data_IF_240169103217
#
_entry.id   IF_240169103217
#
_cell.length_a   1.000
_cell.length_b   1.000
_cell.length_c   1.000
_cell.angle_alpha   90.00
_cell.angle_beta   90.00
_cell.angle_gamma   90.00
#
_symmetry.space_group_name_H-M   'P 1'
#
loop_
_entity.id
_entity.type
_entity.pdbx_description
1 polymer ?
#
# COMPACT_ATOMS: atom_id res chain seq x y z
N UNK A 1 -12.48 30.53 -1.87
CA UNK A 1 -13.30 31.09 -3.18
C UNK A 1 -14.46 30.64 -3.20
N UNK A 2 -15.80 30.49 -3.18
CA UNK A 2 -17.18 30.47 -3.20
C UNK A 2 -17.04 29.87 -5.05
N UNK A 3 -17.20 28.71 -5.41
CA UNK A 3 -17.12 28.42 -6.42
C UNK A 3 -18.72 28.33 -6.73
N UNK A 4 -19.14 29.20 -7.59
CA UNK A 4 -20.81 28.88 -7.65
C UNK A 4 -20.92 28.40 -8.79
N UNK A 5 -21.55 26.76 -7.72
CA UNK A 5 -21.76 25.63 -8.79
C UNK A 5 -23.03 26.23 -9.69
N UNK A 6 -22.89 25.68 -10.86
CA UNK A 6 -24.31 25.64 -11.19
C UNK A 6 -25.19 24.87 -10.91
N UNK A 7 -26.45 24.90 -10.36
CA UNK A 7 -27.54 23.61 -10.46
C UNK A 7 -28.06 22.99 -10.95
N UNK A 8 -28.09 23.07 -12.17
CA UNK A 8 -27.99 22.05 -13.31
C UNK A 8 -26.77 21.11 -13.01
N UNK A 9 -25.69 21.99 -13.22
CA UNK A 9 -24.60 20.27 -13.02
C UNK A 9 -24.45 19.53 -11.67
N UNK A 10 -24.60 20.66 -10.20
CA UNK A 10 -25.75 19.88 -8.93
C UNK A 10 -26.14 18.78 -8.89
N UNK A 11 -27.23 18.86 -10.20
CA UNK A 11 -28.55 18.15 -10.06
C UNK A 11 -27.53 16.95 -10.78
N UNK A 12 -26.96 16.78 -11.76
CA UNK A 12 -25.96 15.95 -12.11
C UNK A 12 -25.34 14.57 -11.26
N UNK A 13 -24.75 15.21 -10.24
CA UNK A 13 -24.35 15.02 -9.42
C UNK A 13 -25.22 13.54 -8.58
N UNK A 14 -26.21 13.53 -8.83
CA UNK A 14 -27.52 12.99 -8.31
C UNK A 14 -27.07 11.22 -8.43
N UNK A 15 -27.14 10.45 -7.94
CA UNK A 15 -26.88 9.01 -8.28
C UNK A 15 -28.71 8.61 -8.54
N UNK A 16 -29.30 8.27 -7.76
CA UNK A 16 -30.79 8.00 -8.11
C UNK A 16 -31.80 9.00 -8.82
N UNK A 17 -31.98 8.45 -9.81
CA UNK A 17 -32.70 8.80 -10.78
C UNK A 17 -34.15 9.62 -10.20
N UNK A 18 -34.96 8.41 -9.45
CA UNK A 18 -36.11 9.12 -9.04
C UNK A 18 -35.65 10.71 -8.09
N UNK A 19 -34.84 10.44 -7.40
CA UNK A 19 -34.71 11.49 -6.77
C UNK A 19 -33.80 12.78 -7.62
N UNK A 20 -33.28 12.36 -8.33
CA UNK A 20 -32.76 13.37 -9.73
C UNK A 20 -34.07 13.99 -10.06
N UNK A 21 -34.97 12.93 -10.65
CA UNK A 21 -36.07 14.03 -11.33
C UNK A 21 -37.17 14.93 -10.30
N UNK A 22 -37.37 14.30 -8.78
CA UNK A 22 -37.82 15.40 -8.12
C UNK A 22 -36.47 16.72 -7.70
N UNK A 23 -35.46 16.46 -7.97
CA UNK A 23 -34.13 18.22 -8.00
C UNK A 23 -34.56 18.46 -8.99
N UNK A 24 -35.15 18.16 -10.02
CA UNK A 24 -35.42 18.56 -11.62
C UNK A 24 -36.25 19.55 -11.22
N UNK A 25 -37.61 18.92 -10.53
CA UNK A 25 -38.30 19.60 -10.51
C UNK A 25 -38.49 21.16 -9.37
N UNK A 26 -37.90 20.55 -8.54
CA UNK A 26 -37.76 21.68 -7.40
C UNK A 26 -36.61 22.91 -8.23
N UNK A 27 -35.35 22.41 -8.88
CA UNK A 27 -34.87 23.46 -10.17
C UNK A 27 -35.65 23.73 -11.07
N UNK A 28 -36.53 23.40 -11.90
CA UNK A 28 -37.64 24.25 -12.19
C UNK A 28 -38.60 25.48 -11.54
N UNK A 29 -39.03 24.62 -9.92
CA UNK A 29 -39.67 25.77 -9.10
C UNK A 29 -38.23 27.10 -8.94
N UNK A 30 -37.31 26.97 -8.51
CA UNK A 30 -36.78 27.88 -8.32
C UNK A 30 -36.47 28.46 -9.57
N UNK A 31 -36.50 28.39 -11.00
CA UNK A 31 -36.00 29.11 -12.53
C UNK A 31 -37.47 30.14 -12.40
N UNK A 32 -38.52 29.35 -12.17
CA UNK A 32 -40.33 29.97 -12.54
C UNK A 32 -40.50 31.02 -10.66
N UNK A 33 -39.46 31.36 -10.17
CA UNK A 33 -39.31 32.00 -8.84
C UNK A 33 -40.45 31.49 -7.67
N UNK A 34 -40.72 29.89 -7.83
CA UNK A 34 -41.44 29.54 -6.48
C UNK A 34 -40.63 29.19 -5.51
N UNK A 35 -39.87 30.33 -4.89
CA UNK A 35 -38.72 29.53 -4.16
C UNK A 35 -38.88 28.71 -3.18
N UNK A 36 -40.66 28.66 -2.29
CA UNK A 36 -40.96 28.27 -1.48
C UNK A 36 -41.45 26.60 -2.06
N UNK A 37 -41.79 26.62 -2.87
CA UNK A 37 -42.36 25.01 -3.81
C UNK A 37 -40.84 24.41 -4.00
N UNK A 38 -39.46 25.29 -4.48
CA UNK A 38 -38.46 24.60 -4.29
C UNK A 38 -38.34 24.10 -3.04
N UNK A 39 -37.88 24.85 -2.32
CA UNK A 39 -37.56 24.27 -0.50
C UNK A 39 -38.37 23.14 0.12
N UNK A 40 -39.78 22.93 -0.52
CA UNK A 40 -40.55 21.87 -0.21
C UNK A 40 -40.49 20.86 -1.04
N UNK A 41 -40.27 20.64 -2.16
CA UNK A 41 -39.30 19.29 -3.16
C UNK A 41 -37.98 18.81 -2.84
N UNK A 42 -36.93 19.90 -2.41
CA UNK A 42 -36.13 19.11 -2.07
C UNK A 42 -36.24 18.95 -0.94
N UNK A 43 -36.99 19.02 0.15
CA UNK A 43 -37.08 18.63 1.25
C UNK A 43 -37.77 16.98 1.12
N UNK A 44 -38.87 16.59 0.49
CA UNK A 44 -39.53 16.15 -0.12
C UNK A 44 -37.80 14.93 -0.86
N UNK A 45 -37.41 15.38 -2.53
CA UNK A 45 -36.31 14.34 -2.68
C UNK A 45 -35.65 14.13 -1.59
N UNK A 46 -35.05 14.88 -0.36
CA UNK A 46 -34.18 14.60 0.17
C UNK A 46 -34.35 13.38 1.54
N UNK A 47 -36.11 13.46 2.43
CA UNK A 47 -36.13 12.31 2.84
C UNK A 47 -36.61 11.11 2.08
N UNK A 48 -36.66 11.08 0.86
CA UNK A 48 -37.22 9.89 0.78
C UNK A 48 -35.86 9.05 -0.17
N UNK A 49 -34.97 9.92 -0.11
CA UNK A 49 -33.58 9.48 -0.49
C UNK A 49 -32.85 9.05 1.35
N UNK A 50 -32.95 9.32 1.90
CA UNK A 50 -32.74 9.29 3.42
C UNK A 50 -33.18 8.14 3.82
N UNK A 51 -34.71 7.58 3.19
CA UNK A 51 -35.12 6.61 3.62
C UNK A 51 -34.65 5.31 2.44
N UNK A 52 -34.87 5.40 1.46
CA UNK A 52 -33.98 4.60 0.61
C UNK A 52 -32.61 4.05 1.01
N UNK A 53 -31.78 4.94 1.23
CA UNK A 53 -30.51 4.99 1.95
C UNK A 53 -30.55 3.94 3.09
N UNK A 54 -31.31 4.38 4.03
CA UNK A 54 -31.73 3.59 5.05
C UNK A 54 -31.96 1.91 4.84
N UNK A 55 -32.72 1.84 3.60
CA UNK A 55 -33.09 0.57 3.20
C UNK A 55 -32.31 -0.53 2.92
N UNK A 56 -31.32 0.00 2.13
CA UNK A 56 -30.20 -0.77 1.81
C UNK A 56 -29.48 -0.45 2.91
N UNK A 57 -29.01 0.27 3.56
CA UNK A 57 -28.31 -0.25 4.86
C UNK A 57 -28.54 -1.13 5.57
N UNK A 58 -30.06 -1.20 5.82
CA UNK A 58 -31.17 -2.23 6.54
C UNK A 58 -30.33 -3.80 6.62
N UNK A 59 -30.18 -3.85 4.68
CA UNK A 59 -29.63 -5.00 4.81
C UNK A 59 -28.80 -5.58 5.38
N UNK A 60 -28.01 -4.81 5.45
CA UNK A 60 -26.59 -5.09 6.66
C UNK A 60 -26.51 -4.56 8.11
N UNK A 61 -26.95 -4.03 8.34
CA UNK A 61 -27.43 -3.22 9.49
C UNK A 61 -28.39 -3.38 10.00
N UNK A 62 -28.79 -3.65 11.42
CA UNK A 62 -30.17 -4.27 11.81
C UNK A 62 -30.84 -2.94 12.96
N UNK A 63 -29.84 -2.03 12.95
CA UNK A 63 -30.32 -0.77 13.90
C UNK A 63 -30.84 -0.11 12.45
N UNK A 64 -30.28 -0.06 11.30
CA UNK A 64 -30.90 1.16 10.26
C UNK A 64 -31.87 0.21 9.76
N UNK A 65 -31.91 -1.26 9.83
CA UNK A 65 -33.79 -1.89 9.67
C UNK A 65 -34.75 -1.58 10.53
N UNK A 66 -34.27 -1.52 11.59
CA UNK A 66 -35.59 -1.46 12.55
C UNK A 66 -35.81 0.53 12.21
N UNK A 67 -35.14 1.32 12.16
CA UNK A 67 -35.30 2.57 11.55
C UNK A 67 -35.93 2.65 10.25
N UNK A 68 -35.97 2.14 9.24
CA UNK A 68 -36.44 1.65 8.15
C UNK A 68 -37.86 1.53 8.35
N UNK A 69 -37.65 -0.10 9.37
CA UNK A 69 -39.08 -0.28 8.69
C UNK A 69 -40.18 0.36 9.71
N UNK A 70 -39.42 1.30 10.49
CA UNK A 70 -40.57 2.06 11.76
C UNK A 70 -40.97 3.47 11.01
N UNK A 71 -40.04 3.84 9.82
CA UNK A 71 -40.27 5.05 8.77
C UNK A 71 -41.13 4.65 7.89
N UNK A 72 -41.30 3.44 7.12
CA UNK A 72 -41.76 2.95 6.01
C UNK A 72 -43.18 2.98 6.34
N UNK A 73 -43.51 2.27 8.05
CA UNK A 73 -44.76 2.29 8.80
C UNK A 73 -45.82 3.39 8.80
N UNK A 74 -44.51 4.29 9.38
CA UNK A 74 -45.28 5.73 9.72
C UNK A 74 -45.10 6.37 8.47
N UNK A 75 -44.70 5.95 7.09
CA UNK A 75 -44.87 6.41 5.46
C UNK A 75 -46.13 6.00 4.96
N UNK A 76 -46.23 4.84 5.36
CA UNK A 76 -47.39 4.02 4.99
C UNK A 76 -48.95 4.19 5.64
N UNK A 77 -48.73 4.53 6.89
CA UNK A 77 -50.49 5.25 7.60
C UNK A 77 -50.27 6.57 7.36
N UNK A 78 -49.74 7.37 6.65
CA UNK A 78 -49.57 8.79 6.26
C UNK A 78 -49.25 9.85 7.26
N UNK A 79 -48.11 8.98 8.50
CA UNK A 79 -47.74 9.73 9.65
C UNK A 79 -46.55 10.52 9.21
N UNK A 80 -46.47 11.77 9.88
CA UNK A 80 -45.41 12.51 9.55
C UNK A 80 -43.95 11.77 10.38
N UNK A 81 -43.16 11.18 9.48
CA UNK A 81 -41.89 10.17 9.50
C UNK A 81 -40.88 10.84 9.85
N UNK A 82 -39.89 12.68 8.93
CA UNK A 82 -39.53 12.88 8.56
C UNK A 82 -38.81 13.39 10.25
N UNK A 83 -38.92 14.10 11.14
CA UNK A 83 -39.16 14.27 12.41
C UNK A 83 -38.14 13.04 12.74
N UNK A 84 -39.18 11.74 12.81
CA UNK A 84 -38.84 10.48 13.59
C UNK A 84 -37.72 10.09 13.23
N UNK A 85 -37.52 10.56 11.94
CA UNK A 85 -35.89 10.18 11.32
C UNK A 85 -34.19 10.84 11.76
N UNK A 86 -35.06 12.03 11.44
CA UNK A 86 -33.99 13.01 12.39
C UNK A 86 -33.34 12.87 13.67
N UNK A 87 -34.43 12.55 14.64
CA UNK A 87 -34.01 11.99 15.78
C UNK A 87 -33.13 10.38 15.98
N UNK A 88 -33.90 9.65 15.33
CA UNK A 88 -33.41 8.48 15.33
C UNK A 88 -31.92 8.45 14.23
N UNK A 89 -31.84 8.89 13.24
CA UNK A 89 -30.35 9.45 12.62
C UNK A 89 -28.98 10.34 13.67
N UNK A 90 -29.71 10.98 14.32
CA UNK A 90 -28.99 11.61 15.66
C UNK A 90 -28.72 10.91 16.45
N UNK A 91 -29.70 10.08 17.32
CA UNK A 91 -29.75 9.52 18.45
C UNK A 91 -28.78 8.21 18.49
N UNK A 92 -28.71 7.52 17.10
CA UNK A 92 -27.89 6.25 16.76
C UNK A 92 -26.50 6.60 15.59
N UNK A 93 -26.60 8.01 16.30
CA UNK A 93 -24.89 8.28 15.24
C UNK A 93 -24.81 7.96 13.95
N UNK A 94 -26.19 7.69 12.97
CA UNK A 94 -26.26 7.88 11.72
C UNK A 94 -25.86 8.65 10.63
N UNK A 95 -25.82 9.97 11.46
CA UNK A 95 -25.07 11.18 11.07
C UNK A 95 -24.26 12.19 11.70
N UNK A 96 -23.17 12.88 10.77
CA UNK A 96 -22.78 14.17 11.54
C UNK A 96 -23.70 15.10 12.35
N UNK A 97 -23.13 15.35 13.32
CA UNK A 97 -23.27 16.81 14.34
C UNK A 97 -24.40 17.97 13.10
N UNK A 98 -22.88 18.24 12.07
CA UNK A 98 -23.56 19.32 11.96
C UNK A 98 -24.86 19.06 10.50
N UNK A 99 -24.81 17.78 10.13
CA UNK A 99 -25.62 17.22 9.02
C UNK A 99 -27.17 17.41 9.79
N UNK A 100 -27.08 16.83 10.52
CA UNK A 100 -28.31 16.69 12.16
C UNK A 100 -28.86 17.96 12.01
N UNK A 101 -27.82 18.58 12.31
CA UNK A 101 -28.22 20.68 12.40
C UNK A 101 -28.59 21.18 11.22
N UNK A 102 -28.29 20.97 9.99
CA UNK A 102 -28.93 21.08 8.68
C UNK A 102 -29.92 20.77 8.72
N UNK A 103 -30.17 18.78 8.36
CA UNK A 103 -31.32 18.47 8.77
C UNK A 103 -33.13 19.53 9.34
N UNK A 104 -32.40 19.64 10.80
CA UNK A 104 -33.53 20.20 11.37
C UNK A 104 -33.33 22.00 10.80
N UNK A 105 -32.80 22.43 10.29
CA UNK A 105 -33.14 24.19 9.42
C UNK A 105 -33.92 24.02 8.16
N UNK A 106 -33.52 23.23 7.72
CA UNK A 106 -34.21 22.47 6.44
C UNK A 106 -35.85 21.91 6.78
N UNK A 107 -36.40 21.38 8.35
CA UNK A 107 -37.37 21.18 8.25
C UNK A 107 -38.38 22.62 8.70
N UNK A 108 -37.55 23.53 9.80
CA UNK A 108 -38.14 24.66 10.10
C UNK A 108 -38.12 25.55 9.04
N UNK A 109 -37.66 25.36 7.96
CA UNK A 109 -37.54 26.41 6.44
C UNK A 109 -39.25 25.56 5.57
N UNK A 110 -38.95 24.54 5.79
CA UNK A 110 -39.85 23.90 4.92
C UNK A 110 -41.27 23.87 5.64
N UNK A 111 -41.47 24.02 7.28
CA UNK A 111 -42.48 24.24 7.92
C UNK A 111 -43.12 25.63 7.45
N UNK A 112 -42.06 26.69 7.18
CA UNK A 112 -42.65 27.96 7.09
C UNK A 112 -43.14 28.02 5.69
N UNK A 113 -42.02 27.48 4.72
CA UNK A 113 -42.76 27.54 3.50
C UNK A 113 -43.97 26.60 3.16
N UNK A 114 -44.13 25.82 3.51
CA UNK A 114 -45.34 25.02 3.21
C UNK A 114 -46.96 25.45 4.15
N UNK A 115 -46.71 26.13 4.83
CA UNK A 115 -47.85 26.75 5.13
C UNK A 115 -48.01 28.04 5.41
N UNK A 116 -48.85 29.14 6.00
CA UNK A 116 -49.43 30.76 5.51
C UNK A 116 -48.50 31.28 6.89
N UNK A 117 -47.24 30.88 6.74
CA UNK A 117 -46.56 31.54 8.17
C UNK A 117 -46.47 33.36 7.99
N UNK A 118 -46.47 33.87 6.78
CA UNK A 118 -45.93 35.25 6.32
C UNK A 118 -44.71 34.86 5.82
N UNK A 119 -43.91 33.67 6.01
CA UNK A 119 -42.27 33.66 5.28
C UNK A 119 -42.05 33.97 4.11
N UNK A 120 -41.99 34.82 3.85
CA UNK A 120 -41.68 34.89 1.65
C UNK A 120 -40.05 34.61 1.97
N UNK A 121 -39.67 33.04 1.18
CA UNK A 121 -38.26 32.35 1.06
C UNK A 121 -38.11 33.35 0.20
N UNK A 122 -36.44 33.61 -0.02
CA UNK A 122 -35.62 34.61 -1.51
C UNK A 122 -34.73 33.10 -2.24
N UNK A 123 -33.97 34.11 -3.37
CA UNK A 123 -33.52 33.13 -4.00
C UNK A 123 -32.65 32.15 -3.20
N UNK A 124 -31.58 33.11 -2.55
CA UNK A 124 -30.61 32.83 -1.97
C UNK A 124 -30.89 31.54 -0.90
N UNK A 125 -31.81 32.18 0.15
CA UNK A 125 -32.69 31.09 0.83
C UNK A 125 -32.91 29.40 0.18
N UNK A 126 -33.47 29.58 -1.27
CA UNK A 126 -33.82 28.18 -1.97
C UNK A 126 -33.01 27.59 -2.26
N UNK A 127 -31.82 28.51 -2.67
CA UNK A 127 -30.67 28.27 -3.35
C UNK A 127 -29.78 27.47 -2.30
N UNK A 128 -29.32 28.08 -1.13
CA UNK A 128 -28.83 27.50 -0.30
C UNK A 128 -29.21 25.68 0.35
N UNK A 129 -30.28 25.75 0.47
CA UNK A 129 -31.39 24.79 0.81
C UNK A 129 -30.94 23.46 -0.76
N UNK A 130 -31.10 24.28 -1.34
CA UNK A 130 -30.73 23.06 -2.87
C UNK A 130 -29.22 22.78 -2.68
N UNK A 131 -28.51 23.40 -2.71
CA UNK A 131 -26.91 23.45 -2.82
C UNK A 131 -26.78 22.54 -1.48
N UNK A 132 -26.75 22.84 -0.84
CA UNK A 132 -26.48 22.13 0.91
C UNK A 132 -26.89 20.44 0.35
N UNK A 133 -28.66 20.66 0.29
CA UNK A 133 -29.25 19.21 0.54
C UNK A 133 -28.53 17.89 -0.75
N UNK A 134 -27.68 18.60 -2.14
CA UNK A 134 -27.05 18.07 -2.78
C UNK A 134 -25.96 17.47 -2.34
N UNK A 135 -25.30 18.45 -2.08
CA UNK A 135 -23.93 18.51 -1.69
C UNK A 135 -23.73 17.54 -0.69
N UNK A 136 -24.18 17.46 0.68
CA UNK A 136 -24.15 16.73 1.62
C UNK A 136 -24.58 15.38 1.92
N UNK A 137 -25.96 15.14 0.95
CA UNK A 137 -26.81 13.92 1.16
C UNK A 137 -27.29 13.37 -0.41
N UNK A 138 -27.31 14.30 -1.07
CA UNK A 138 -28.27 13.70 -2.20
C UNK A 138 -26.90 12.86 -3.08
N UNK A 139 -26.01 13.79 -3.17
CA UNK A 139 -24.67 13.28 -4.54
C UNK A 139 -24.16 11.76 -3.48
N UNK A 140 -24.14 11.48 -2.19
CA UNK A 140 -23.12 10.86 -1.78
C UNK A 140 -24.13 9.77 -1.60
N UNK A 141 -23.36 8.60 -1.59
CA UNK A 141 -23.89 7.33 -1.84
C UNK A 141 -24.87 6.28 -0.83
N UNK A 142 -24.02 6.32 0.57
CA UNK A 142 -24.54 6.14 1.93
C UNK A 142 -24.14 6.62 3.13
N UNK A 143 -25.52 6.88 4.61
CA UNK A 143 -25.31 7.62 5.17
C UNK A 143 -24.41 7.73 6.47
N UNK A 144 -23.59 6.65 6.41
CA UNK A 144 -22.60 6.57 7.03
C UNK A 144 -21.01 6.44 6.59
N UNK A 145 -20.06 7.01 6.96
CA UNK A 145 -19.24 7.29 6.17
C UNK A 145 -18.31 6.08 6.94
N UNK A 146 -18.41 6.01 7.87
CA UNK A 146 -17.70 5.01 9.63
C UNK A 146 -18.69 3.49 9.52
N UNK A 147 -19.75 3.58 9.44
CA UNK A 147 -20.89 1.98 9.85
C UNK A 147 -20.47 0.87 9.10
N UNK A 148 -19.71 1.23 7.47
CA UNK A 148 -19.21 -0.19 7.02
C UNK A 148 -17.97 -0.41 7.74
N UNK A 149 -16.90 0.40 7.86
CA UNK A 149 -15.70 0.28 8.81
C UNK A 149 -15.89 -0.53 9.70
N UNK A 150 -16.99 -0.02 10.64
CA UNK A 150 -17.45 -1.07 11.83
C UNK A 150 -17.51 -2.27 11.59
N UNK A 151 -18.43 -2.74 10.82
CA UNK A 151 -19.19 -3.98 10.36
C UNK A 151 -18.00 -4.62 9.88
N UNK A 152 -17.20 -3.84 9.16
CA UNK A 152 -16.17 -4.78 8.62
C UNK A 152 -15.16 -5.29 10.42
N UNK A 153 -15.18 -4.48 11.13
CA UNK A 153 -14.14 -4.42 12.03
C UNK A 153 -14.75 -5.69 13.12
N UNK A 154 -16.14 -5.64 13.17
CA UNK A 154 -16.96 -6.51 13.59
C UNK A 154 -15.94 -8.11 13.09
N UNK A 155 -16.27 -8.64 11.88
CA UNK A 155 -16.14 -9.50 11.39
C UNK A 155 -14.63 -9.67 11.49
N UNK A 156 -13.34 -9.12 12.24
CA UNK A 156 -11.98 -9.56 11.47
C UNK A 156 -11.90 -10.61 13.28
N UNK A 157 -12.75 -11.07 13.82
CA UNK A 157 -12.03 -12.12 14.34
C UNK A 157 -12.53 -13.77 13.38
N UNK A 158 -13.05 -13.06 12.47
CA UNK A 158 -13.44 -14.74 11.58
C UNK A 158 -12.52 -15.52 11.15
N UNK A 159 -12.36 -16.77 11.60
CA UNK A 159 -10.80 -17.78 10.87
C UNK A 159 -10.98 -17.58 9.44
N UNK A 160 -12.00 -17.50 8.69
CA UNK A 160 -11.91 -17.45 6.77
C UNK A 160 -12.00 -16.22 6.69
N UNK A 161 -11.90 -15.08 7.18
CA UNK A 161 -12.14 -13.29 6.72
C UNK A 161 -11.12 -13.82 5.72
N UNK A 162 -9.87 -14.04 5.56
CA UNK A 162 -9.28 -13.98 4.46
C UNK A 162 -8.75 -15.98 4.79
N UNK A 163 -9.29 -16.44 3.06
CA UNK A 163 -9.22 -17.23 2.83
C UNK A 163 -8.07 -17.85 2.65
N UNK A 164 -7.05 -17.32 1.61
CA UNK A 164 -5.52 -17.54 1.48
C UNK A 164 -4.97 -16.60 2.06
N UNK A 165 -3.46 -16.71 1.86
CA UNK A 165 -2.28 -15.99 2.90
C UNK A 165 -1.56 -15.37 1.99
N UNK A 166 -1.67 -15.73 0.27
CA UNK A 166 -1.13 -14.85 -0.84
C UNK A 166 -1.59 -13.29 -1.20
N UNK A 167 -0.95 -12.90 -1.44
CA UNK A 167 -0.93 -10.97 -1.52
C UNK A 167 -2.01 -10.48 -2.29
N UNK A 168 -2.04 -11.13 -3.72
CA UNK A 168 -3.09 -11.00 -4.42
C UNK A 168 -4.46 -11.63 -3.89
N UNK A 169 -4.53 -12.62 -3.18
CA UNK A 169 -6.01 -13.25 -2.51
C UNK A 169 -6.04 -11.92 -1.65
N UNK A 170 -5.40 -11.79 -0.55
CA UNK A 170 -5.31 -10.87 0.36
C UNK A 170 -6.08 -9.59 -0.42
N UNK A 171 -5.30 -8.98 -0.88
CA UNK A 171 -6.14 -7.90 -2.39
C UNK A 171 -7.40 -7.71 -3.10
N UNK A 172 -7.59 -8.95 -3.40
CA UNK A 172 -8.84 -9.03 -4.13
C UNK A 172 -9.96 -9.23 -3.11
N UNK A 173 -9.53 -9.72 -1.59
CA UNK A 173 -10.66 -9.44 -0.65
C UNK A 173 -10.88 -8.13 -0.40
N UNK A 174 -9.65 -7.56 0.18
CA UNK A 174 -9.68 -5.83 0.98
C UNK A 174 -10.43 -5.37 -0.84
N UNK A 175 -10.46 -5.32 -1.84
CA UNK A 175 -10.98 -4.46 -2.49
C UNK A 175 -12.16 -4.63 -2.78
N UNK A 176 -12.71 -5.66 -2.78
CA UNK A 176 -14.11 -6.36 -2.51
C UNK A 176 -15.19 -5.44 -1.18
N UNK A 177 -14.26 -5.44 -0.16
CA UNK A 177 -14.47 -4.93 1.40
C UNK A 177 -14.48 -3.49 1.40
N UNK A 178 -14.16 -3.00 0.75
CA UNK A 178 -14.21 -1.55 0.57
C UNK A 178 -14.66 -1.15 -0.73
N UNK A 179 -15.35 -1.70 -1.77
CA UNK A 179 -15.56 -1.62 -2.70
C UNK A 179 -17.29 -0.15 -2.68
N UNK A 180 -17.88 -0.55 -1.13
CA UNK A 180 -18.89 0.46 -0.71
C UNK A 180 -18.65 1.39 0.04
N UNK A 181 -17.17 1.79 0.51
CA UNK A 181 -16.58 2.38 1.61
C UNK A 181 -16.52 3.89 0.67
N UNK A 182 -16.84 5.12 1.03
CA UNK A 182 -16.45 6.39 0.53
C UNK A 182 -15.04 6.71 0.97
N UNK A 183 -14.30 7.93 0.29
CA UNK A 183 -13.25 8.13 0.21
C UNK A 183 -12.78 8.45 1.55
N UNK A 184 -13.28 9.29 2.42
CA UNK A 184 -13.39 9.79 3.26
C UNK A 184 -13.20 9.32 4.86
N UNK A 185 -13.83 7.68 4.64
CA UNK A 185 -13.86 6.83 5.66
C UNK A 185 -12.22 6.12 6.19
N UNK A 186 -11.60 6.65 4.76
CA UNK A 186 -9.81 5.71 4.68
C UNK A 186 -9.61 6.12 6.05
N UNK A 187 -9.07 7.31 6.46
CA UNK A 187 -8.61 7.85 7.51
C UNK A 187 -9.08 6.52 9.02
N UNK A 188 -10.07 6.75 9.11
CA UNK A 188 -11.15 5.98 10.24
C UNK A 188 -10.63 4.86 10.28
N UNK A 189 -10.70 4.09 8.72
CA UNK A 189 -10.70 2.64 8.65
C UNK A 189 -8.94 2.34 9.06
N UNK A 190 -7.97 3.13 8.57
CA UNK A 190 -6.80 2.97 8.58
C UNK A 190 -6.02 2.88 10.44
N UNK A 191 -6.97 3.81 11.08
CA UNK A 191 -6.80 4.15 12.56
C UNK A 191 -7.55 2.99 12.98
N UNK A 192 -8.51 1.99 12.85
CA UNK A 192 -9.16 1.46 13.66
C UNK A 192 -8.64 -0.16 13.18
N UNK A 193 -7.90 -0.48 12.13
CA UNK A 193 -7.39 -1.76 12.14
C UNK A 193 -5.79 -1.52 12.05
N UNK A 194 -5.49 -0.14 12.40
CA UNK A 194 -3.83 -0.09 13.20
C UNK A 194 -4.23 -0.48 14.61
N UNK A 195 -5.25 0.05 15.47
CA UNK A 195 -5.52 -0.47 16.55
C UNK A 195 -5.80 -1.83 17.07
N UNK A 196 -6.37 -2.58 16.06
CA UNK A 196 -6.62 -4.18 15.88
C UNK A 196 -5.43 -5.12 15.32
N UNK A 197 -4.29 -4.54 14.61
CA UNK A 197 -3.37 -5.14 14.59
C UNK A 197 -2.50 -6.04 15.70
N UNK A 198 -2.27 -4.77 17.03
CA UNK A 198 -2.19 -5.12 18.14
C UNK A 198 -2.67 -6.00 19.08
N UNK A 199 -3.65 -6.36 18.60
CA UNK A 199 -4.92 -6.96 19.13
C UNK A 199 -4.56 -8.08 20.17
N UNK A 200 -4.98 -8.68 21.37
CA UNK A 200 -4.70 -9.84 22.23
C UNK A 200 -5.07 -11.07 21.16
N UNK A 201 -6.23 -11.08 20.55
CA UNK A 201 -6.67 -12.34 19.34
C UNK A 201 -6.04 -11.75 18.24
N UNK A 202 -5.43 -13.47 18.26
CA UNK A 202 -4.82 -13.69 16.85
C UNK A 202 -5.11 -13.75 15.68
N UNK A 203 -6.13 -13.67 15.55
CA UNK A 203 -7.06 -14.25 14.15
C UNK A 203 -7.44 -12.66 14.04
N UNK A 204 -7.84 -11.72 14.85
CA UNK A 204 -8.15 -10.18 14.72
C UNK A 204 -6.49 -9.47 14.64
N UNK A 205 -5.86 -10.08 15.31
CA UNK A 205 -4.51 -8.92 14.77
C UNK A 205 -4.45 -8.91 14.03
N UNK A 206 -3.94 -10.63 12.99
CA UNK A 206 -3.33 -11.16 11.60
C UNK A 206 -4.67 -10.35 10.91
N UNK A 207 -5.64 -10.58 10.95
CA UNK A 207 -6.24 -10.22 9.81
C UNK A 207 -6.58 -8.77 9.30
N UNK A 208 -5.98 -8.21 10.54
CA UNK A 208 -5.86 -6.76 10.16
C UNK A 208 -4.91 -6.39 9.69
N UNK A 209 -4.06 -7.10 10.67
CA UNK A 209 -1.73 -6.89 9.21
C UNK A 209 -2.59 -6.94 7.92
N UNK A 210 -3.09 -8.07 7.43
CA UNK A 210 -3.70 -8.45 5.89
C UNK A 210 -4.85 -7.74 5.51
N UNK A 211 -5.43 -7.18 6.04
CA UNK A 211 -6.10 -5.64 5.72
C UNK A 211 -5.45 -4.76 5.05
N UNK A 212 -4.85 -4.19 6.31
CA UNK A 212 -3.67 -3.10 5.74
C UNK A 212 -2.79 -3.42 4.49
N UNK A 213 -2.11 -4.49 4.68
CA UNK A 213 -0.77 -5.17 3.93
C UNK A 213 -1.46 -4.87 2.17
N UNK A 214 -3.05 -5.32 2.18
CA UNK A 214 -3.73 -5.65 1.09
C UNK A 214 -4.21 -3.98 0.47
N UNK A 215 -4.94 -3.38 1.69
CA UNK A 215 -5.00 -1.81 0.93
C UNK A 215 -3.55 -1.21 0.59
N UNK A 216 -2.39 -1.29 1.28
CA UNK A 216 -1.38 -1.35 0.57
C UNK A 216 -1.23 -1.32 -1.23
N UNK A 217 -1.08 -3.13 -1.47
CA UNK A 217 -0.83 -3.60 -2.70
C UNK A 217 -2.22 -3.19 -3.43
N UNK A 218 -2.96 -2.24 -3.16
CA UNK A 218 -3.83 -2.07 -4.31
C UNK A 218 -3.49 -0.57 -5.11
N UNK A 219 -2.75 -0.09 -4.11
CA UNK A 219 -1.63 1.13 -4.88
C UNK A 219 -2.79 2.33 -5.95
N UNK A 220 -3.03 2.46 -4.64
CA UNK A 220 -4.55 3.82 -5.11
C UNK A 220 -3.52 4.96 -4.24
N UNK A 221 -4.05 5.80 -5.02
CA UNK A 221 -2.54 7.53 -4.83
C UNK A 221 -3.31 7.68 -3.21
N UNK A 222 -4.87 8.20 -3.12
CA UNK A 222 -5.45 9.11 -1.64
C UNK A 222 -5.02 7.67 -0.52
N UNK A 223 -5.58 6.24 -0.72
CA UNK A 223 -5.42 5.45 0.43
C UNK A 223 -3.44 5.44 0.66
N UNK A 224 -2.45 5.71 -0.73
CA UNK A 224 -0.93 5.25 -0.10
C UNK A 224 -0.81 6.51 0.49
N UNK A 225 -1.55 7.82 0.80
CA UNK A 225 -1.33 8.70 1.37
C UNK A 225 -1.74 9.17 2.84
N UNK A 226 -3.09 8.22 3.14
CA UNK A 226 -3.21 8.04 4.66
C UNK A 226 -2.30 6.65 4.77
N UNK A 227 -1.88 5.63 4.72
CA UNK A 227 -1.15 4.84 4.81
C UNK A 227 0.03 5.17 5.46
N UNK A 228 0.67 6.15 4.53
CA UNK A 228 1.93 6.79 4.99
C UNK A 228 1.80 7.85 6.01
N UNK A 229 0.84 8.41 6.07
CA UNK A 229 0.99 9.51 7.49
C UNK A 229 0.59 8.41 8.55
N UNK A 230 -0.62 7.98 8.19
CA UNK A 230 -1.20 6.78 9.81
C UNK A 230 0.00 5.45 10.41
N UNK A 231 0.52 4.82 9.60
CA UNK A 231 1.29 4.41 9.68
C UNK A 231 2.55 4.09 9.72
N UNK A 232 3.39 4.81 8.54
CA UNK A 232 4.89 4.72 8.52
C UNK A 232 4.97 6.34 9.13
N UNK A 233 4.52 7.20 9.32
CA UNK A 233 4.78 8.62 10.00
C UNK A 233 4.62 8.38 11.05
N UNK A 234 3.40 7.52 11.69
CA UNK A 234 3.39 7.86 12.73
C UNK A 234 4.12 7.05 13.85
N UNK A 235 3.69 5.50 13.51
CA UNK A 235 4.44 4.44 14.35
C UNK A 235 5.41 4.15 13.90
N UNK A 236 6.54 4.69 12.77
CA UNK A 236 7.93 4.38 13.09
C UNK A 236 9.21 4.51 14.10
N UNK A 237 8.18 5.05 14.93
CA UNK A 237 8.96 4.87 16.68
C UNK A 237 8.81 3.60 17.89
N UNK A 238 7.56 3.01 17.26
CA UNK A 238 7.13 2.09 18.11
C UNK A 238 7.45 0.50 17.66
N UNK A 239 8.31 -0.35 17.88
CA UNK A 239 8.37 -1.40 17.80
C UNK A 239 7.37 -2.42 17.70
N UNK A 240 6.35 -2.40 17.86
CA UNK A 240 5.38 -3.30 18.38
C UNK A 240 5.00 -2.83 16.57
N UNK A 241 4.78 -1.84 15.92
CA UNK A 241 4.03 -2.10 14.73
C UNK A 241 5.52 -2.47 13.55
N UNK A 242 6.82 -2.43 13.61
CA UNK A 242 7.69 -3.17 13.10
C UNK A 242 7.21 -3.62 11.66
N UNK A 243 6.75 -5.07 12.53
CA UNK A 243 6.33 -5.95 11.51
C UNK A 243 5.30 -5.78 10.57
N UNK A 244 4.31 -4.76 11.05
CA UNK A 244 3.21 -4.28 9.75
C UNK A 244 4.00 -3.23 9.06
N UNK A 245 4.89 -2.66 9.47
CA UNK A 245 5.75 -1.25 8.67
C UNK A 245 6.37 -2.18 6.98
N UNK A 246 7.15 -2.81 7.78
CA UNK A 246 7.31 -4.06 6.63
C UNK A 246 6.78 -4.53 5.72
N UNK A 247 5.21 -5.15 6.13
CA UNK A 247 5.26 -5.56 5.40
C UNK A 247 4.10 -4.67 4.29
N UNK A 248 3.70 -3.79 4.99
CA UNK A 248 2.81 -2.71 4.01
C UNK A 248 3.86 -1.97 3.08
N UNK A 249 5.42 -1.74 3.48
CA UNK A 249 6.10 -1.10 2.37
C UNK A 249 6.49 -2.51 1.31
N UNK A 250 6.55 -3.59 1.76
CA UNK A 250 6.24 -5.05 0.66
C UNK A 250 5.25 -4.74 0.06
N UNK A 251 4.25 -4.37 0.36
CA UNK A 251 2.87 -4.30 -0.55
C UNK A 251 3.19 -3.55 -1.73
N UNK A 252 4.05 -2.44 -1.31
CA UNK A 252 4.10 -1.01 -1.97
C UNK A 252 5.25 -0.35 -1.42
N UNK A 253 6.27 0.09 -2.63
CA UNK A 253 7.54 0.27 -2.04
C UNK A 253 7.37 2.02 -2.18
N UNK A 254 6.46 2.58 -2.87
CA UNK A 254 6.10 4.41 -2.93
C UNK A 254 5.95 4.85 -1.59
N UNK A 255 5.44 3.68 -0.36
CA UNK A 255 4.74 4.56 0.41
C UNK A 255 6.59 4.64 1.35
N UNK A 256 7.58 4.60 0.92
CA UNK A 256 9.05 5.33 1.48
C UNK A 256 9.33 6.12 1.25
N UNK A 257 8.71 7.13 -0.43
CA UNK A 257 8.57 8.16 -0.50
C UNK A 257 8.22 8.83 0.64
N UNK A 258 9.07 10.28 0.14
CA UNK A 258 8.67 11.89 0.96
C UNK A 258 8.18 11.71 2.31
N UNK A 259 9.35 10.84 3.08
CA UNK A 259 9.04 10.57 4.40
C UNK A 259 9.73 11.95 5.09
N UNK A 260 9.35 12.46 6.59
CA UNK A 260 10.40 12.74 7.43
C UNK A 260 11.47 12.66 7.41
N UNK A 261 12.53 13.55 7.90
CA UNK A 261 13.88 13.19 7.83
C UNK A 261 13.97 11.94 8.51
N UNK A 262 13.66 12.42 10.43
CA UNK A 262 13.55 11.25 11.50
C UNK A 262 12.82 10.00 11.23
N UNK A 263 11.94 10.56 10.17
CA UNK A 263 11.21 9.20 9.83
C UNK A 263 12.05 7.98 8.61
N UNK A 264 12.91 8.49 8.21
CA UNK A 264 13.48 7.81 7.45
C UNK A 264 14.73 7.52 8.69
N UNK A 265 15.29 7.83 9.49
CA UNK A 265 15.87 7.34 10.25
C UNK A 265 15.46 6.01 10.97
N UNK A 266 14.52 6.50 11.82
CA UNK A 266 13.44 5.51 11.97
C UNK A 266 12.92 3.83 11.26
N UNK A 267 13.12 4.33 10.22
CA UNK A 267 12.71 3.16 9.46
C UNK A 267 14.16 2.01 9.05
N UNK A 268 15.35 3.23 8.61
CA UNK A 268 16.68 2.40 8.26
C UNK A 268 16.98 1.89 9.84
N UNK A 269 16.27 2.56 10.90
CA UNK A 269 17.11 1.21 12.21
C UNK A 269 16.12 0.07 12.07
N UNK A 270 14.57 -0.09 11.89
CA UNK A 270 13.62 -0.98 11.11
C UNK A 270 14.26 -2.04 10.42
N UNK A 271 14.64 -1.73 9.45
CA UNK A 271 15.05 -2.78 8.12
C UNK A 271 16.63 -3.16 9.23
N UNK A 272 17.84 -2.52 9.29
CA UNK A 272 18.59 -2.99 9.71
C UNK A 272 18.75 -4.03 11.25
N UNK A 273 17.93 -3.27 11.80
CA UNK A 273 17.59 -4.22 13.32
C UNK A 273 16.58 -5.82 12.40
N UNK A 274 16.08 -5.75 11.99
CA UNK A 274 15.35 -6.84 10.81
C UNK A 274 16.22 -7.58 9.98
N UNK A 275 17.01 -7.02 9.28
CA UNK A 275 18.18 -7.72 8.54
C UNK A 275 18.98 -8.85 9.31
N UNK A 276 19.65 -8.20 10.90
CA UNK A 276 20.70 -8.88 11.79
C UNK A 276 19.66 -9.94 12.51
N UNK A 277 18.39 -9.68 12.81
CA UNK A 277 17.43 -10.80 13.48
C UNK A 277 16.64 -11.40 12.59
N UNK A 278 16.55 -12.22 11.22
CA UNK A 278 15.66 -12.79 10.83
C UNK A 278 16.32 -13.76 10.76
N UNK A 279 15.54 -14.89 11.87
CA UNK A 279 15.86 -16.18 11.82
C UNK A 279 16.27 -16.75 10.07
N UNK A 280 17.63 -17.82 9.86
CA UNK A 280 17.84 -18.34 8.31
C UNK A 280 16.73 -19.14 8.34
N UNK A 281 15.87 -19.56 9.23
CA UNK A 281 14.60 -20.37 9.39
C UNK A 281 13.25 -19.73 8.46
N UNK A 282 12.84 -18.51 8.45
CA UNK A 282 12.53 -17.69 7.88
C UNK A 282 12.14 -17.97 6.49
N UNK A 283 11.04 -18.47 5.56
CA UNK A 283 10.96 -18.22 4.00
C UNK A 283 11.32 -17.16 3.90
N UNK A 284 11.65 -16.38 2.85
CA UNK A 284 11.94 -15.21 1.79
C UNK A 284 11.15 -14.89 1.24
N UNK A 285 9.91 -15.68 1.62
CA UNK A 285 8.60 -15.68 0.70
C UNK A 285 7.15 -14.70 1.79
N UNK A 286 8.06 -14.45 3.53
CA UNK A 286 7.40 -13.61 4.06
C UNK A 286 7.06 -12.58 3.75
N UNK A 287 6.25 -11.47 3.63
CA UNK A 287 5.66 -10.00 3.58
C UNK A 287 6.64 -9.33 3.98
N UNK A 288 6.67 -9.88 5.85
CA UNK A 288 8.03 -9.20 6.59
C UNK A 288 9.81 -9.18 6.11
N UNK A 289 10.06 -9.91 5.12
CA UNK A 289 11.16 -10.00 4.97
C UNK A 289 11.84 -8.83 4.57
N UNK A 290 12.97 -8.94 5.13
CA UNK A 290 13.81 -7.31 4.72
C UNK A 290 13.68 -7.54 3.20
N UNK A 291 14.12 -8.46 2.42
CA UNK A 291 14.78 -8.78 1.14
C UNK A 291 13.33 -8.35 0.21
N UNK A 292 11.83 -8.29 0.49
CA UNK A 292 11.09 -8.51 0.54
C UNK A 292 10.66 -6.76 0.32
N UNK A 293 10.53 -6.09 1.23
CA UNK A 293 10.85 -4.79 1.63
C UNK A 293 11.63 -3.59 0.90
N UNK A 294 12.95 -4.21 0.83
CA UNK A 294 14.29 -3.58 0.17
C UNK A 294 13.85 -3.53 -1.19
N UNK A 295 13.58 -5.41 -2.08
CA UNK A 295 12.80 -5.46 -3.31
C UNK A 295 11.89 -4.57 -3.57
N UNK A 296 10.62 -4.06 -2.61
CA UNK A 296 9.33 -3.45 -3.09
C UNK A 296 10.04 -1.87 -3.28
N UNK A 297 11.06 -1.61 -2.19
CA UNK A 297 11.36 -0.09 -2.09
C UNK A 297 12.15 0.22 -4.06
N UNK A 298 12.86 -0.74 -4.33
CA UNK A 298 14.14 -0.80 -5.32
C UNK A 298 12.54 -0.59 -6.76
N UNK A 299 11.74 -1.69 -6.86
CA UNK A 299 10.60 -1.83 -7.83
C UNK A 299 9.87 -0.73 -7.96
N UNK A 300 9.49 0.42 -7.18
CA UNK A 300 9.12 1.30 -6.72
C UNK A 300 9.23 2.72 -6.99
N UNK A 301 11.19 3.03 -6.87
CA UNK A 301 11.06 4.27 -7.11
C UNK A 301 12.51 4.32 -7.70
N UNK A 302 13.10 5.27 -7.73
CA UNK A 302 14.34 5.75 -8.64
C UNK A 302 15.76 5.22 -7.85
N UNK A 303 16.11 4.62 -8.93
CA UNK A 303 17.44 4.52 -8.36
C UNK A 303 18.56 5.82 -7.47
N UNK A 304 18.78 6.60 -8.13
CA UNK A 304 19.14 8.07 -7.40
C UNK A 304 18.69 8.02 -5.71
N UNK A 305 17.61 7.88 -5.39
CA UNK A 305 16.43 7.83 -4.24
C UNK A 305 17.07 6.81 -3.35
N UNK A 306 16.98 5.23 -3.90
CA UNK A 306 16.93 4.27 -2.78
C UNK A 306 18.43 4.53 -2.61
N UNK A 307 19.73 4.24 -2.99
CA UNK A 307 20.47 4.89 -3.22
C UNK A 307 21.36 6.24 -2.06
N UNK A 308 20.61 6.95 -1.70
CA UNK A 308 20.56 8.14 -1.29
C UNK A 308 19.90 7.56 0.15
N UNK A 309 18.95 7.46 0.11
CA UNK A 309 18.10 6.95 1.53
C UNK A 309 18.54 5.77 1.98
N UNK A 310 18.87 4.67 1.17
CA UNK A 310 18.59 2.88 1.71
C UNK A 310 20.30 2.60 1.26
N UNK A 311 21.52 3.47 0.86
CA UNK A 311 22.29 2.30 0.05
C UNK A 311 23.59 1.61 1.71
N UNK A 312 22.98 1.71 3.24
CA UNK A 312 23.71 1.24 3.65
C UNK A 312 22.76 0.09 4.18
N UNK A 313 21.41 0.30 3.98
CA UNK A 313 20.84 -1.08 4.32
C UNK A 313 20.63 -1.95 3.11
N UNK A 314 21.33 -1.73 1.95
CA UNK A 314 21.45 -2.48 0.72
C UNK A 314 22.86 -3.46 1.12
N UNK A 315 23.63 -2.46 1.50
CA UNK A 315 25.17 -2.94 1.35
C UNK A 315 24.79 -4.34 2.96
N UNK A 316 24.17 -3.82 4.04
CA UNK A 316 23.88 -4.92 5.21
C UNK A 316 22.99 -5.99 4.66
N UNK A 317 21.91 -5.59 3.67
CA UNK A 317 21.57 -7.46 2.96
C UNK A 317 22.05 -8.00 2.21
N UNK A 318 23.36 -7.17 1.57
CA UNK A 318 23.59 -8.20 0.66
C UNK A 318 24.93 -8.72 1.54
N UNK A 319 25.17 -8.21 2.48
CA UNK A 319 26.36 -9.32 3.06
C UNK A 319 25.97 -10.51 3.97
N UNK A 320 24.45 -10.12 4.65
CA UNK A 320 23.77 -11.43 5.03
C UNK A 320 22.86 -12.42 3.89
N UNK A 321 22.57 -11.73 2.92
CA UNK A 321 21.79 -12.86 1.97
C UNK A 321 22.22 -12.44 0.96
N UNK A 322 23.52 -12.69 0.35
CA UNK A 322 24.44 -12.25 -1.25
C UNK A 322 23.73 -13.28 -1.91
N UNK A 323 22.95 -14.90 -1.36
CA UNK A 323 22.68 -15.36 -2.43
C UNK A 323 21.60 -15.49 -2.66
N UNK A 324 20.56 -14.64 -2.34
CA UNK A 324 19.25 -14.08 -2.78
C UNK A 324 18.50 -13.96 -4.07
N UNK A 325 17.82 -15.11 -5.23
CA UNK A 325 17.75 -15.39 -5.75
C UNK A 325 16.65 -14.25 -6.04
N UNK A 326 15.89 -14.00 -5.51
CA UNK A 326 14.64 -13.35 -5.74
C UNK A 326 14.95 -11.19 -5.69
N UNK A 327 16.26 -11.07 -5.18
CA UNK A 327 16.67 -10.03 -4.97
C UNK A 327 17.12 -9.36 -6.46
N UNK A 328 17.59 -10.11 -7.63
CA UNK A 328 18.19 -10.01 -9.00
C UNK A 328 17.59 -9.92 -9.83
N UNK A 329 16.42 -10.39 -10.33
CA UNK A 329 15.20 -9.98 -11.17
C UNK A 329 14.97 -8.47 -11.16
N UNK A 330 14.74 -7.83 -9.80
CA UNK A 330 14.11 -6.46 -9.58
C UNK A 330 15.84 -5.72 -10.06
N UNK A 331 16.87 -5.40 -8.89
CA UNK A 331 17.86 -4.82 -9.68
C UNK A 331 18.67 -4.97 -10.33
N UNK A 332 17.62 -6.01 -11.76
CA UNK A 332 18.68 -6.20 -12.87
C UNK A 332 18.58 -5.02 -13.68
N UNK A 333 18.19 -3.55 -13.50
CA UNK A 333 17.88 -2.20 -14.38
C UNK A 333 18.51 -1.24 -13.40
N UNK A 334 19.08 -1.69 -12.38
CA UNK A 334 19.62 -0.84 -11.47
C UNK A 334 21.15 -1.08 -11.45
N UNK A 335 22.16 -0.28 -12.65
CA UNK A 335 23.54 -1.00 -12.85
C UNK A 335 24.32 -0.10 -11.20
N UNK A 336 23.92 1.00 -10.77
CA UNK A 336 24.64 1.24 -9.44
C UNK A 336 24.25 0.19 -8.16
N UNK A 337 23.08 0.24 -8.33
CA UNK A 337 22.45 -1.12 -7.44
C UNK A 337 23.34 -2.51 -7.56
N UNK A 338 23.50 -2.64 -8.80
CA UNK A 338 24.55 -3.87 -9.29
C UNK A 338 26.22 -3.49 -9.24
N UNK A 339 25.80 -2.61 -9.17
CA UNK A 339 27.79 -2.41 -8.82
C UNK A 339 27.55 -2.41 -7.23
N UNK A 340 27.27 -1.57 -6.22
CA UNK A 340 27.17 -2.11 -5.24
C UNK A 340 26.91 -3.57 -4.63
N UNK A 341 26.58 -4.27 -5.42
CA UNK A 341 26.05 -5.82 -4.96
C UNK A 341 27.24 -6.51 -5.05
N UNK A 342 28.06 -6.12 -6.23
CA UNK A 342 29.34 -6.88 -6.98
C UNK A 342 30.47 -6.30 -6.12
N UNK A 343 30.64 -5.20 -5.92
CA UNK A 343 31.40 -4.54 -4.72
C UNK A 343 31.45 -5.68 -3.39
N UNK A 344 30.05 -5.97 -2.96
CA UNK A 344 30.08 -6.96 -1.60
C UNK A 344 30.50 -8.70 -2.36
N UNK A 345 29.68 -8.84 -3.48
CA UNK A 345 30.36 -9.89 -3.78
C UNK A 345 32.32 -10.15 -4.27
N UNK A 346 33.00 -9.60 -4.67
CA UNK A 346 34.39 -9.46 -4.46
C UNK A 346 34.50 -9.33 -2.95
N UNK A 347 34.21 -8.45 -2.29
CA UNK A 347 34.94 -8.92 -0.97
C UNK A 347 34.74 -9.93 0.04
N UNK A 348 33.83 -10.52 -0.69
CA UNK A 348 33.42 -12.14 0.19
C UNK A 348 33.84 -13.24 -0.37
N UNK A 349 34.00 -12.85 -1.72
CA UNK A 349 34.71 -13.97 -2.93
C UNK A 349 36.09 -13.98 -2.46
N UNK A 350 36.46 -12.91 -2.40
CA UNK A 350 38.09 -12.46 -1.85
C UNK A 350 38.69 -12.30 -0.95
N UNK A 351 37.60 -12.69 0.00
CA UNK A 351 38.17 -12.52 1.22
C UNK A 351 39.40 -13.45 1.84
N UNK A 352 40.13 -12.66 3.28
CA UNK A 352 41.10 -12.86 3.38
C UNK A 352 40.95 -13.90 5.22
N UNK A 353 39.50 -13.76 5.04
CA UNK A 353 38.42 -14.51 6.57
C UNK A 353 38.22 -15.66 5.25
N UNK A 354 38.52 -17.00 6.27
CA UNK A 354 38.24 -18.59 5.59
C UNK A 354 36.72 -18.42 5.97
N UNK A 355 35.94 -17.95 6.81
CA UNK A 355 34.69 -18.35 7.01
C UNK A 355 34.10 -17.55 5.75
N UNK A 356 33.83 -16.23 6.00
CA UNK A 356 33.32 -15.62 4.50
C UNK A 356 34.09 -16.26 3.63
N UNK A 357 35.42 -16.02 2.46
CA UNK A 357 35.42 -17.18 1.51
C UNK A 357 35.36 -18.43 1.31
N UNK A 358 35.06 -19.20 2.43
CA UNK A 358 34.44 -20.39 1.99
C UNK A 358 32.91 -20.66 2.02
N UNK A 359 32.10 -19.70 2.73
CA UNK A 359 30.83 -19.38 2.79
C UNK A 359 29.96 -19.16 1.60
N UNK A 360 30.74 -18.18 0.65
CA UNK A 360 30.88 -17.53 -0.46
C UNK A 360 30.48 -18.91 -1.56
N UNK A 361 31.84 -19.48 -1.75
CA UNK A 361 32.61 -20.41 -2.25
C UNK A 361 31.69 -21.70 -2.44
N UNK A 362 31.15 -22.29 -1.12
CA UNK A 362 30.79 -23.33 -1.12
C UNK A 362 28.81 -22.86 -2.02
N UNK A 363 28.35 -21.34 -1.47
CA UNK A 363 26.95 -21.49 -2.46
C UNK A 363 27.19 -20.68 -3.68
N UNK A 364 27.62 -20.67 -4.25
CA UNK A 364 28.12 -19.62 -5.67
C UNK A 364 26.92 -20.30 -6.76
N UNK A 365 27.53 -22.18 -6.36
CA UNK A 365 27.00 -23.06 -7.29
C UNK A 365 25.69 -22.77 -7.94
N UNK A 366 24.79 -22.27 -6.54
CA UNK A 366 23.35 -22.05 -6.71
C UNK A 366 23.06 -20.93 -7.60
N UNK A 367 23.93 -20.01 -7.85
CA UNK A 367 23.99 -18.52 -8.75
C UNK A 367 24.34 -18.61 -10.06
N UNK A 368 25.07 -19.26 -10.61
CA UNK A 368 25.41 -19.84 -11.65
C UNK A 368 24.78 -19.31 -12.66
N UNK A 369 23.40 -20.23 -12.80
CA UNK A 369 22.43 -19.55 -13.71
C UNK A 369 21.60 -18.61 -13.93
N UNK A 370 21.94 -18.08 -12.84
CA UNK A 370 21.20 -16.56 -12.58
C UNK A 370 22.68 -15.57 -12.73
N UNK A 371 23.43 -15.35 -12.27
CA UNK A 371 24.48 -14.46 -12.19
C UNK A 371 25.08 -14.29 -13.90
N UNK A 372 25.22 -15.64 -14.60
CA UNK A 372 25.48 -15.69 -15.98
C UNK A 372 24.58 -15.22 -16.84
N UNK A 373 22.88 -14.81 -16.75
CA UNK A 373 22.08 -14.10 -17.66
C UNK A 373 21.99 -12.52 -16.75
N UNK A 374 22.65 -12.07 -15.95
CA UNK A 374 22.66 -10.64 -15.62
C UNK A 374 24.00 -10.26 -15.43
N UNK A 375 24.85 -10.76 -15.47
CA UNK A 375 26.39 -10.17 -15.25
C UNK A 375 26.97 -10.31 -16.40
N UNK A 376 28.03 -8.97 -16.64
CA UNK A 376 29.15 -9.52 -18.06
C UNK A 376 29.86 -10.07 -17.60
N UNK A 377 30.79 -10.38 -19.06
CA UNK A 377 31.92 -11.32 -18.80
C UNK A 377 33.26 -10.90 -18.45
N UNK A 378 33.68 -9.40 -18.07
CA UNK A 378 34.47 -8.86 -16.96
C UNK A 378 33.41 -8.88 -14.89
N UNK A 379 33.01 -8.84 -15.41
CA UNK A 379 32.40 -8.92 -14.09
C UNK A 379 32.10 -10.21 -13.60
N UNK A 380 31.53 -11.39 -14.25
CA UNK A 380 32.26 -12.94 -13.88
C UNK A 380 33.15 -13.24 -13.74
N UNK A 381 34.38 -12.65 -14.43
CA UNK A 381 35.88 -12.74 -14.56
C UNK A 381 36.32 -12.32 -13.26
N UNK A 382 35.71 -11.25 -12.97
CA UNK A 382 36.63 -10.79 -11.52
C UNK A 382 35.75 -11.21 -10.24
N UNK A 383 34.73 -11.95 -10.30
CA UNK A 383 34.50 -13.30 -9.13
C UNK A 383 35.23 -14.38 -9.44
N UNK A 384 35.62 -14.93 -10.46
CA UNK A 384 36.54 -15.99 -10.35
C UNK A 384 37.56 -15.79 -10.29
N UNK A 385 38.81 -14.43 -10.21
CA UNK A 385 39.56 -14.14 -9.74
C UNK A 385 40.01 -13.72 -8.30
N UNK A 386 38.41 -13.42 -7.88
CA UNK A 386 38.12 -13.14 -6.25
C UNK A 386 38.21 -14.39 -5.56
N UNK A 387 37.49 -15.59 -6.29
CA UNK A 387 37.85 -17.02 -5.82
C UNK A 387 38.97 -17.67 -5.68
N UNK A 388 39.80 -17.30 -6.94
CA UNK A 388 41.39 -17.67 -7.07
C UNK A 388 42.16 -17.08 -6.12
N UNK A 389 41.71 -15.70 -5.50
CA UNK A 389 42.44 -15.41 -5.11
C UNK A 389 42.66 -15.84 -3.27
N UNK A 390 41.43 -15.52 -2.67
CA UNK A 390 41.01 -17.01 -1.89
C UNK A 390 41.36 -17.90 -1.49
N UNK A 391 41.72 -18.83 -2.69
CA UNK A 391 41.95 -20.03 -2.78
C UNK A 391 43.93 -19.95 -2.74
N UNK A 392 44.46 -18.63 -3.18
CA UNK A 392 45.88 -19.13 -2.76
C UNK A 392 45.96 -18.88 -1.37
N UNK A 393 45.19 -18.47 -1.24
CA UNK A 393 44.95 -17.92 0.37
C UNK A 393 45.06 -18.76 1.84
N UNK A 394 44.37 -20.19 1.14
CA UNK A 394 44.23 -21.14 1.47
C UNK A 394 43.07 -22.09 2.46
N UNK A 395 41.72 -20.98 1.56
CA UNK A 395 40.08 -20.99 1.90
C UNK A 395 40.05 -22.12 1.04
N UNK A 396 39.43 -23.49 1.57
CA UNK A 396 39.35 -25.01 1.12
C UNK A 396 38.38 -25.37 0.16
N UNK A 397 37.14 -24.27 0.59
CA UNK A 397 36.39 -24.41 -0.56
C UNK A 397 36.37 -23.57 -1.86
N UNK A 398 37.18 -22.49 -1.87
CA UNK A 398 37.56 -21.64 -3.09
C UNK A 398 38.87 -22.63 -3.56
N UNK A 399 39.80 -23.47 -3.12
CA UNK A 399 40.50 -24.03 -3.37
C UNK A 399 40.30 -25.31 -4.23
N UNK A 400 38.49 -25.95 -3.37
CA UNK A 400 38.05 -27.09 -4.14
C UNK A 400 37.33 -26.84 -5.46
N UNK A 401 37.38 -25.44 -5.62
CA UNK A 401 36.44 -24.43 -6.70
C UNK A 401 37.32 -24.73 -7.78
N UNK A 402 38.44 -24.03 -7.45
CA UNK A 402 39.71 -23.31 -8.24
C UNK A 402 40.45 -25.19 -9.06
N UNK A 403 40.59 -26.10 -7.87
CA UNK A 403 41.25 -26.98 -8.69
C UNK A 403 40.51 -28.13 -9.05
N UNK A 404 39.36 -27.94 -9.05
CA UNK A 404 37.94 -28.35 -9.97
C UNK A 404 37.84 -27.46 -11.25
N UNK A 405 38.74 -26.78 -11.55
CA UNK A 405 38.69 -26.02 -12.79
C UNK A 405 37.51 -25.37 -12.97
N UNK A 406 36.47 -24.77 -12.10
CA UNK A 406 35.27 -24.20 -11.73
C UNK A 406 34.29 -24.97 -12.12
N UNK A 407 34.48 -26.02 -12.47
CA UNK A 407 33.45 -27.38 -12.52
C UNK A 407 31.77 -26.86 -12.35
N UNK A 408 31.85 -26.61 -11.25
CA UNK A 408 30.58 -26.62 -10.89
C UNK A 408 29.67 -25.19 -10.77
N UNK A 409 30.34 -24.17 -11.22
CA UNK A 409 29.62 -23.08 -12.00
C UNK A 409 30.23 -22.87 -13.35
N UNK A 410 29.80 -23.96 -14.29
CA UNK A 410 29.98 -23.85 -15.75
C UNK A 410 29.55 -22.68 -16.52
N UNK A 411 28.91 -22.06 -16.28
CA UNK A 411 28.39 -20.63 -16.86
C UNK A 411 29.08 -19.79 -16.99
N UNK A 412 29.13 -19.63 -15.38
CA UNK A 412 30.13 -18.25 -15.14
C UNK A 412 31.75 -18.48 -15.43
N UNK A 413 32.14 -19.72 -15.99
CA UNK A 413 33.36 -20.44 -16.26
C UNK A 413 33.17 -19.86 -17.89
N UNK A 414 32.30 -20.31 -18.70
CA UNK A 414 31.75 -19.80 -19.95
C UNK A 414 32.30 -18.50 -20.34
N UNK A 415 31.40 -17.64 -19.90
CA UNK A 415 31.26 -16.67 -20.15
C UNK A 415 32.71 -15.72 -19.55
N UNK A 416 33.68 -16.32 -18.53
CA UNK A 416 34.63 -15.75 -18.64
C UNK A 416 35.45 -16.21 -19.56
N UNK A 417 36.05 -17.43 -19.73
CA UNK A 417 36.52 -18.29 -21.21
C UNK A 417 36.14 -17.00 -22.70
N UNK A 418 34.86 -16.44 -22.47
CA UNK A 418 34.64 -15.91 -23.60
C UNK A 418 35.00 -14.76 -23.63
N UNK A 419 35.18 -14.04 -22.29
CA UNK A 419 35.98 -12.53 -22.21
C UNK A 419 37.31 -12.54 -22.22
N UNK A 420 38.01 -13.64 -22.08
CA UNK A 420 39.80 -13.58 -22.06
C UNK A 420 40.06 -14.32 -23.74
N UNK A 421 38.85 -14.62 -23.99
CA UNK A 421 39.07 -14.76 -26.05
C UNK A 421 39.03 -13.22 -26.46
N UNK A 422 38.18 -12.73 -26.12
CA UNK A 422 37.62 -11.40 -26.87
C UNK A 422 38.32 -10.32 -26.66
N UNK A 423 38.79 -10.05 -24.83
CA UNK A 423 39.75 -8.91 -24.48
C UNK A 423 41.13 -9.36 -23.68
N UNK A 424 41.44 -10.22 -23.98
CA UNK A 424 43.16 -10.77 -23.32
C UNK A 424 43.62 -9.92 -22.44
N UNK A 425 43.73 -8.56 -23.12
CA UNK A 425 44.39 -7.74 -22.54
C UNK A 425 43.86 -6.95 -21.32
N UNK A 426 42.44 -6.62 -21.40
CA UNK A 426 41.63 -6.01 -20.80
C UNK A 426 41.86 -7.32 -19.73
N UNK A 427 41.52 -8.40 -19.74
CA UNK A 427 41.67 -9.27 -18.98
C UNK A 427 42.73 -9.45 -17.77
N UNK A 428 43.68 -9.59 -18.37
CA UNK A 428 45.23 -9.48 -17.69
C UNK A 428 45.65 -8.50 -16.99
N UNK A 429 44.80 -7.35 -17.18
CA UNK A 429 45.10 -5.87 -16.18
C UNK A 429 44.25 -6.06 -14.70
N UNK A 430 42.72 -6.73 -15.32
CA UNK A 430 41.53 -6.86 -14.57
C UNK A 430 42.10 -8.16 -13.45
N UNK A 431 43.27 -9.06 -14.20
CA UNK A 431 43.62 -9.70 -13.34
C UNK A 431 44.43 -9.67 -11.98
N UNK A 432 45.36 -8.62 -12.58
CA UNK A 432 46.28 -8.10 -11.98
C UNK A 432 45.91 -6.96 -10.61
N UNK A 433 45.17 -6.14 -10.97
CA UNK A 433 44.22 -5.45 -10.26
C UNK A 433 43.70 -6.16 -8.60
N UNK A 434 43.35 -7.23 -8.99
CA UNK A 434 43.13 -8.25 -8.02
C UNK A 434 43.88 -9.08 -7.65
N UNK A 435 44.93 -9.73 -7.87
CA UNK A 435 46.08 -10.64 -7.90
C UNK A 435 46.77 -9.99 -7.05
N UNK A 436 47.41 -8.47 -7.71
CA UNK A 436 48.92 -7.65 -7.65
C UNK A 436 50.12 -8.41 -8.48
N UNK A 437 49.57 -9.52 -9.12
CA UNK A 437 50.77 -10.11 -10.04
C UNK A 437 50.07 -10.44 -11.32
N UNK A 438 50.67 -9.57 -12.28
CA UNK A 438 50.53 -9.90 -13.86
C UNK A 438 50.89 -11.32 -14.16
N UNK A 439 51.99 -11.66 -13.78
CA UNK A 439 52.93 -12.66 -14.56
C UNK A 439 52.38 -13.95 -14.35
N UNK A 440 51.34 -14.29 -13.53
CA UNK A 440 51.01 -15.22 -13.04
C UNK A 440 49.51 -15.78 -13.91
N UNK A 441 49.38 -14.52 -15.02
CA UNK A 441 47.98 -14.78 -15.71
C UNK A 441 47.70 -15.90 -16.60
N UNK A 442 49.09 -15.83 -17.48
CA UNK A 442 49.18 -17.32 -18.31
C UNK A 442 49.09 -18.25 -17.82
N UNK A 443 49.22 -18.43 -16.70
CA UNK A 443 49.49 -19.62 -15.59
C UNK A 443 48.21 -19.97 -15.49
N UNK A 444 47.59 -19.30 -14.79
CA UNK A 444 46.19 -18.98 -14.28
C UNK A 444 45.11 -19.34 -15.53
N UNK A 445 45.23 -18.66 -16.28
CA UNK A 445 44.64 -19.25 -17.76
C UNK A 445 44.35 -20.47 -18.17
N UNK A 446 45.98 -20.63 -19.04
CA UNK A 446 46.16 -22.01 -19.26
C UNK A 446 45.59 -23.61 -18.51
N UNK A 447 45.69 -23.38 -17.27
CA UNK A 447 45.57 -24.42 -15.76
C UNK A 447 43.95 -24.53 -16.08
N UNK A 448 43.07 -23.26 -15.53
CA UNK A 448 41.96 -23.21 -15.06
C UNK A 448 40.93 -23.05 -15.82
N UNK A 449 41.15 -22.67 -17.14
CA UNK A 449 39.87 -22.39 -18.39
C UNK A 449 40.78 -23.31 -19.51
#
# INVERSE_FOLDING_TARGET
>A
MSHLHDMEELVDSIQDNQVKNYMEEALSCYMARAYRACIVLTYIALFDDIVKKLGELGKINRKARKIYDEAQKKMNAQNVYESYLIDQLKSNSLLPSLDSAFLEILRVLRNKSAHPSGHNASAEEARFIFFEAIDRFLSKPILSTTQLVDDILSRLDEKHFFPLTDIIKISEVVETEIKSIHYEAFPYLIDKFLEKSLSSNSDTSKNAIFFLTGLAYLKNSEISQYLRECIIESKCSNSNYSQLIMQVISANGSLALDLRPVTYERLKSIISEKIRTVDSSLRHTKLSHPSKVIRSIVEHNSESFVLNMFEKQLVELFKDNIFGIGLFSDISNSPEIIKLYLEEVYEQAGSYDFTTANHFSSGISNLDSYLSKFLEGEQVFLIICNIHKAARNGAFDAESIRDSKFSTIPKLKNLSIQYITDDRVSAKAKYEDVIGNADDFEVFADNYF
#
